data_IF_224673311877
#
_entry.id   IF_224673311877
#
_cell.length_a   1.000
_cell.length_b   1.000
_cell.length_c   1.000
_cell.angle_alpha   90.00
_cell.angle_beta   90.00
_cell.angle_gamma   90.00
#
_symmetry.space_group_name_H-M   'P 1'
#
loop_
_entity.id
_entity.type
_entity.pdbx_description
1 polymer ?
#
# COMPACT_ATOMS: atom_id res chain seq x y z
N UNK A 1 25.34 11.09 37.75
CA UNK A 1 25.21 10.70 36.47
C UNK A 1 24.52 9.89 36.50
N UNK A 2 24.26 8.67 35.70
CA UNK A 2 24.65 6.83 35.62
C UNK A 2 25.19 7.02 34.38
N UNK A 3 26.27 5.17 34.76
CA UNK A 3 27.06 4.70 33.77
C UNK A 3 26.27 4.93 32.43
N UNK A 4 26.55 5.08 31.12
CA UNK A 4 25.53 4.60 30.01
C UNK A 4 26.55 3.41 29.97
N UNK A 5 25.00 2.88 29.31
CA UNK A 5 25.72 1.35 28.36
C UNK A 5 26.17 1.70 27.44
N UNK A 6 26.92 0.43 27.03
CA UNK A 6 27.94 0.55 25.30
C UNK A 6 27.58 -0.80 25.11
N UNK A 7 27.91 -0.67 24.10
CA UNK A 7 26.96 -1.94 23.20
C UNK A 7 28.71 -2.57 22.03
N UNK A 8 28.76 -3.83 22.08
CA UNK A 8 29.49 -4.21 21.55
C UNK A 8 29.58 -3.99 19.75
N UNK A 9 30.67 -4.03 19.03
CA UNK A 9 30.42 -4.18 17.59
C UNK A 9 29.86 -5.19 17.09
N UNK A 10 29.27 -4.72 16.12
CA UNK A 10 27.87 -5.90 15.74
C UNK A 10 28.57 -7.26 15.16
N UNK A 11 29.86 -6.79 14.63
CA UNK A 11 30.74 -8.01 14.25
C UNK A 11 31.90 -8.85 15.70
N UNK A 12 31.54 -8.10 16.76
CA UNK A 12 31.87 -9.29 17.64
C UNK A 12 31.03 -10.15 18.39
N UNK A 13 29.60 -9.48 18.03
CA UNK A 13 28.58 -10.69 18.41
C UNK A 13 28.51 -11.65 18.05
N UNK A 14 28.46 -13.02 19.61
CA UNK A 14 27.96 -13.96 19.39
C UNK A 14 26.90 -14.20 18.76
N UNK A 15 26.13 -14.71 17.91
CA UNK A 15 24.91 -15.29 17.53
C UNK A 15 24.31 -16.29 18.33
N UNK A 16 25.28 -16.72 18.71
CA UNK A 16 24.69 -18.38 19.60
C UNK A 16 24.11 -17.95 20.97
N UNK A 17 24.71 -16.56 21.64
CA UNK A 17 24.18 -16.35 22.81
C UNK A 17 23.03 -15.11 22.81
N UNK A 18 22.75 -14.93 21.74
CA UNK A 18 21.89 -13.60 20.78
C UNK A 18 20.44 -14.42 21.10
N UNK A 19 20.16 -14.04 22.55
CA UNK A 19 18.23 -14.60 22.95
C UNK A 19 17.31 -13.18 22.64
N UNK A 20 16.19 -14.15 21.68
CA UNK A 20 14.95 -12.89 21.61
C UNK A 20 14.68 -12.00 22.63
N UNK A 21 13.94 -10.63 22.20
CA UNK A 21 13.58 -10.08 23.77
C UNK A 21 12.61 -9.23 22.88
N UNK A 22 11.11 -9.54 23.48
CA UNK A 22 10.02 -9.01 23.08
C UNK A 22 9.98 -7.75 23.41
N UNK A 23 9.62 -6.77 22.87
CA UNK A 23 9.69 -5.09 23.42
C UNK A 23 7.91 -4.81 23.30
N UNK A 24 7.82 -5.20 24.18
CA UNK A 24 6.42 -4.77 24.64
C UNK A 24 6.37 -2.94 24.93
N UNK A 25 5.23 -2.94 23.40
CA UNK A 25 5.29 -0.61 23.02
C UNK A 25 4.22 -0.46 23.59
N UNK A 26 3.72 0.55 25.21
CA UNK A 26 2.90 0.89 25.63
C UNK A 26 2.82 1.96 25.43
N UNK A 27 1.47 2.29 25.39
CA UNK A 27 0.68 3.71 24.78
C UNK A 27 -0.98 3.50 24.98
N UNK A 28 -1.09 4.49 25.50
CA UNK A 28 -2.73 4.35 26.13
C UNK A 28 -4.41 4.32 24.71
N UNK A 29 -4.61 3.42 24.57
CA UNK A 29 -5.70 3.10 23.58
C UNK A 29 -6.72 4.23 23.78
N UNK A 30 -6.81 5.41 23.01
CA UNK A 30 -8.32 6.22 23.31
C UNK A 30 -8.76 6.76 21.94
N UNK A 31 -10.00 6.87 22.45
CA UNK A 31 -11.26 7.58 20.72
C UNK A 31 -12.08 8.88 21.45
N UNK A 32 -12.19 8.87 20.08
CA UNK A 32 -13.65 10.47 19.97
C UNK A 32 -13.32 11.62 20.99
N UNK A 33 -13.75 11.70 21.81
CA UNK A 33 -13.62 12.20 23.11
C UNK A 33 -12.21 13.08 23.93
N UNK A 34 -11.72 11.27 24.42
CA UNK A 34 -10.20 11.39 24.99
C UNK A 34 -9.20 11.62 23.97
N UNK A 35 -9.67 10.70 23.44
CA UNK A 35 -8.15 11.20 22.05
C UNK A 35 -8.69 12.45 21.73
N UNK A 36 -9.32 13.53 20.88
CA UNK A 36 -9.35 14.95 20.87
C UNK A 36 -8.51 15.80 22.22
N UNK A 37 -8.98 15.37 23.70
CA UNK A 37 -8.40 15.91 24.86
C UNK A 37 -7.07 15.61 24.96
N UNK A 38 -6.47 14.25 24.46
CA UNK A 38 -5.06 13.77 24.33
C UNK A 38 -4.57 14.52 23.43
N UNK A 39 -5.22 14.84 22.31
CA UNK A 39 -3.80 15.07 21.22
C UNK A 39 -3.64 17.08 21.52
N UNK A 40 -4.59 17.85 22.24
CA UNK A 40 -4.67 19.31 22.43
C UNK A 40 -3.83 19.28 23.72
N UNK A 41 -3.31 18.05 24.78
CA UNK A 41 -2.82 17.86 25.81
C UNK A 41 -1.18 17.53 25.75
N UNK A 42 -1.05 16.83 23.75
CA UNK A 42 0.37 16.83 23.55
C UNK A 42 0.43 18.11 22.61
N UNK A 43 -0.26 18.72 22.04
CA UNK A 43 0.18 19.96 21.30
C UNK A 43 0.58 21.16 22.16
N UNK A 44 0.24 21.57 23.68
CA UNK A 44 0.39 22.40 24.34
C UNK A 44 1.63 22.44 24.55
N UNK A 45 1.61 23.70 25.55
CA UNK A 45 3.59 24.37 25.71
C UNK A 45 3.95 23.49 26.40
N UNK A 46 4.99 23.46 27.22
CA UNK A 46 5.56 22.35 28.24
C UNK A 46 5.01 20.76 28.51
N UNK A 47 3.21 20.58 28.35
CA UNK A 47 2.80 19.92 28.83
C UNK A 47 2.86 18.40 27.86
N UNK A 48 3.10 18.80 26.27
CA UNK A 48 3.29 18.47 25.47
C UNK A 48 4.49 17.78 25.46
N UNK A 49 4.96 18.37 25.84
CA UNK A 49 6.97 18.14 25.90
C UNK A 49 7.18 16.94 26.82
N UNK A 50 6.22 17.32 28.34
CA UNK A 50 6.78 16.52 29.21
C UNK A 50 5.85 14.81 28.76
N UNK A 51 4.59 14.90 28.32
CA UNK A 51 3.94 13.80 28.28
C UNK A 51 4.84 13.06 27.23
N UNK A 52 5.34 13.69 26.08
CA UNK A 52 6.22 12.91 25.36
C UNK A 52 7.39 12.32 25.48
N UNK A 53 7.68 13.39 26.29
CA UNK A 53 9.25 13.34 27.30
C UNK A 53 8.74 11.41 27.94
N UNK A 54 7.96 11.15 28.68
CA UNK A 54 7.42 10.15 29.32
C UNK A 54 7.08 9.07 28.66
N UNK A 55 6.57 9.23 27.35
CA UNK A 55 5.75 8.22 26.52
C UNK A 55 7.48 7.19 25.44
N UNK A 56 8.32 8.48 25.58
CA UNK A 56 10.05 7.98 25.10
C UNK A 56 10.67 7.14 26.62
N UNK A 57 10.23 7.65 27.42
CA UNK A 57 11.06 6.94 28.54
C UNK A 57 10.32 5.73 28.77
N UNK A 58 9.32 5.43 29.24
CA UNK A 58 8.46 4.43 29.37
C UNK A 58 8.73 3.05 28.15
N UNK A 59 8.78 3.67 26.74
CA UNK A 59 9.32 2.63 25.02
C UNK A 59 10.88 2.67 25.44
N UNK A 60 11.36 2.67 26.42
CA UNK A 60 13.20 2.62 26.75
C UNK A 60 13.80 3.44 25.32
N UNK A 61 12.98 4.01 24.57
CA UNK A 61 14.14 5.52 23.13
C UNK A 61 14.83 6.18 23.71
N UNK A 62 14.76 6.71 25.05
CA UNK A 62 15.35 7.36 26.05
C UNK A 62 16.54 6.73 26.31
N UNK A 63 16.69 5.67 26.48
CA UNK A 63 17.79 4.50 27.01
C UNK A 63 18.46 4.34 25.71
N UNK A 64 17.50 3.60 24.40
CA UNK A 64 18.67 3.76 23.34
C UNK A 64 19.12 4.58 22.67
N UNK A 65 18.38 6.04 22.51
CA UNK A 65 18.70 7.14 21.73
C UNK A 65 19.97 8.28 22.44
N UNK A 66 19.92 7.91 23.78
CA UNK A 66 20.58 9.20 24.46
C UNK A 66 21.37 9.03 25.71
N UNK A 67 21.60 7.58 26.19
CA UNK A 67 22.06 6.54 27.24
C UNK A 67 22.66 5.86 27.13
N UNK A 68 22.62 5.01 25.85
CA UNK A 68 23.48 3.78 24.90
C UNK A 68 24.76 4.31 24.20
N UNK A 69 25.96 3.87 23.99
CA UNK A 69 27.05 4.40 23.12
C UNK A 69 26.62 3.47 21.67
N UNK A 70 26.51 3.27 20.60
CA UNK A 70 26.66 2.81 20.24
C UNK A 70 27.74 2.71 19.26
N UNK A 71 29.31 1.55 18.72
CA UNK A 71 30.00 2.08 18.31
C UNK A 71 30.15 2.17 16.73
N UNK A 72 28.94 1.73 16.01
CA UNK A 72 28.74 2.09 14.52
C UNK A 72 28.62 3.16 14.12
N UNK A 73 29.40 3.28 13.00
CA UNK A 73 29.39 5.05 12.09
C UNK A 73 27.95 4.87 11.41
N UNK A 74 27.12 5.91 11.67
CA UNK A 74 25.53 6.29 10.67
C UNK A 74 25.28 5.55 9.65
N UNK A 75 24.92 4.86 9.24
CA UNK A 75 24.26 4.57 7.60
C UNK A 75 23.42 5.21 7.48
N UNK A 76 23.28 6.28 6.59
CA UNK A 76 21.80 7.05 6.05
C UNK A 76 21.06 6.45 5.35
N UNK A 77 21.41 5.40 4.37
CA UNK A 77 20.52 5.02 3.67
C UNK A 77 21.24 3.37 3.11
N UNK A 78 20.48 2.69 2.80
CA UNK A 78 20.88 0.98 2.61
C UNK A 78 21.93 1.10 1.68
N UNK A 79 23.41 1.03 2.44
CA UNK A 79 24.26 0.51 1.47
C UNK A 79 24.39 -0.88 1.13
N UNK A 80 24.46 -1.13 0.13
CA UNK A 80 24.26 -3.01 -0.42
C UNK A 80 25.83 -2.75 -1.51
N UNK A 81 26.57 -3.84 -0.96
CA UNK A 81 27.87 -4.17 -1.54
C UNK A 81 27.40 -5.61 -2.74
N UNK A 82 28.11 -5.24 -3.80
CA UNK A 82 28.06 -6.12 -4.73
C UNK A 82 27.38 -7.76 -4.53
N UNK A 83 26.55 -8.33 -5.27
CA UNK A 83 25.98 -9.49 -4.94
C UNK A 83 26.20 -10.46 -5.85
N UNK A 84 26.47 -11.59 -5.94
CA UNK A 84 26.21 -12.34 -6.73
C UNK A 84 24.99 -13.06 -7.16
N UNK A 85 25.09 -13.10 -8.56
CA UNK A 85 24.48 -13.14 -9.55
C UNK A 85 23.19 -14.53 -9.69
N UNK A 86 22.01 -14.18 -9.49
CA UNK A 86 20.79 -15.05 -9.11
C UNK A 86 20.87 -15.96 -10.00
N UNK A 87 20.84 -17.35 -10.10
CA UNK A 87 20.90 -18.59 -10.69
C UNK A 87 19.32 -18.42 -11.08
N UNK A 88 18.93 -18.65 -12.29
CA UNK A 88 17.95 -19.33 -13.54
C UNK A 88 17.00 -18.09 -13.44
N UNK A 89 17.64 -17.12 -13.10
CA UNK A 89 16.44 -15.36 -13.74
C UNK A 89 16.71 -14.88 -15.34
N UNK A 90 16.08 -14.05 -15.65
CA UNK A 90 16.16 -13.67 -17.22
C UNK A 90 16.96 -12.14 -16.66
N UNK A 91 17.85 -11.83 -17.13
CA UNK A 91 18.25 -10.27 -16.98
C UNK A 91 17.71 -9.22 -17.55
N UNK A 92 17.27 -8.01 -16.87
CA UNK A 92 16.79 -7.03 -18.19
C UNK A 92 17.31 -5.42 -18.21
N UNK A 93 17.53 -5.30 -19.26
CA UNK A 93 17.87 -3.62 -18.89
C UNK A 93 17.04 -2.59 -18.04
N UNK A 94 17.69 -1.98 -17.26
CA UNK A 94 16.86 -1.10 -16.39
C UNK A 94 16.96 0.25 -17.21
N UNK A 95 17.49 0.08 -18.74
CA UNK A 95 17.16 1.56 -19.31
C UNK A 95 15.84 0.96 -19.87
N UNK A 96 15.33 0.02 -20.12
CA UNK A 96 14.54 -0.38 -21.37
C UNK A 96 13.18 0.08 -21.57
N UNK A 97 12.43 -0.06 -22.38
CA UNK A 97 10.73 0.27 -21.89
C UNK A 97 9.78 -0.85 -21.24
N UNK A 98 9.21 -0.05 -21.46
CA UNK A 98 7.44 -0.78 -20.17
C UNK A 98 7.34 -1.72 -20.39
N UNK A 99 7.00 -1.53 -21.86
CA UNK A 99 6.15 -2.41 -23.04
C UNK A 99 7.06 -3.74 -23.46
N UNK A 100 8.59 -3.62 -23.43
CA UNK A 100 9.50 -4.58 -23.92
C UNK A 100 9.80 -5.54 -23.21
N UNK A 101 9.78 -4.93 -21.69
CA UNK A 101 9.45 -6.00 -20.34
C UNK A 101 8.47 -6.75 -19.85
N UNK A 102 7.02 -6.09 -20.29
CA UNK A 102 6.07 -7.02 -20.64
C UNK A 102 5.84 -8.13 -21.15
N UNK A 103 6.52 -8.04 -22.31
CA UNK A 103 6.76 -9.15 -23.83
C UNK A 103 7.90 -9.93 -23.19
N UNK A 104 9.12 -9.26 -22.20
CA UNK A 104 9.76 -10.15 -21.81
C UNK A 104 9.25 -11.48 -20.44
N UNK A 105 8.92 -10.32 -19.76
CA UNK A 105 8.02 -11.07 -18.62
C UNK A 105 6.88 -11.93 -18.95
N UNK A 106 6.32 -12.10 -20.03
CA UNK A 106 5.06 -13.00 -20.56
C UNK A 106 5.88 -14.19 -21.23
N UNK A 107 7.31 -14.00 -21.66
CA UNK A 107 8.05 -15.21 -21.95
C UNK A 107 8.50 -15.81 -20.69
N UNK A 108 8.45 -15.64 -19.67
CA UNK A 108 8.86 -16.08 -18.16
C UNK A 108 7.89 -16.74 -17.39
N UNK A 109 6.08 -16.46 -17.74
CA UNK A 109 5.13 -17.54 -17.35
C UNK A 109 5.14 -18.62 -18.27
N UNK A 110 4.44 -19.65 -17.30
CA UNK A 110 3.88 -20.52 -17.82
C UNK A 110 2.71 -20.37 -18.70
N UNK A 111 2.52 -21.59 -19.83
CA UNK A 111 1.72 -21.50 -20.37
C UNK A 111 0.08 -21.34 -20.39
N UNK A 112 -0.45 -20.23 -20.75
CA UNK A 112 -1.65 -19.82 -21.00
C UNK A 112 -2.70 -20.21 -20.95
N UNK A 113 -3.78 -21.69 -20.53
CA UNK A 113 -4.69 -21.73 -21.04
C UNK A 113 -6.18 -21.23 -20.58
N UNK A 114 -6.61 -20.51 -22.12
CA UNK A 114 -7.90 -19.79 -21.53
C UNK A 114 -9.26 -21.18 -22.01
N UNK A 115 -8.78 -22.22 -22.47
CA UNK A 115 -10.53 -23.13 -22.51
C UNK A 115 -10.80 -23.31 -20.92
N UNK A 116 -9.57 -23.90 -20.10
CA UNK A 116 -10.18 -24.14 -18.55
C UNK A 116 -10.86 -22.82 -17.96
N UNK A 117 -10.32 -21.58 -18.24
CA UNK A 117 -11.02 -20.17 -17.63
C UNK A 117 -12.54 -20.41 -17.89
N UNK A 118 -12.74 -20.40 -19.31
CA UNK A 118 -14.06 -20.36 -20.13
C UNK A 118 -14.77 -21.05 -20.43
N UNK A 119 -14.52 -22.55 -20.19
CA UNK A 119 -15.50 -23.99 -20.56
C UNK A 119 -15.52 -24.74 -19.94
N UNK A 120 -14.64 -24.81 -18.80
CA UNK A 120 -14.71 -25.91 -17.20
C UNK A 120 -15.56 -25.08 -16.46
N UNK A 121 -16.42 -25.77 -16.09
CA UNK A 121 -17.81 -25.41 -14.51
C UNK A 121 -16.69 -25.60 -13.11
N UNK A 122 -15.61 -24.54 -12.99
CA UNK A 122 -14.57 -24.63 -12.04
C UNK A 122 -15.06 -24.93 -10.41
N UNK A 123 -15.04 -26.01 -10.13
CA UNK A 123 -15.46 -26.37 -8.75
C UNK A 123 -15.18 -25.09 -7.62
N UNK A 124 -14.18 -24.46 -7.70
CA UNK A 124 -13.58 -23.81 -6.52
C UNK A 124 -13.61 -22.52 -6.95
N UNK A 125 -13.71 -21.35 -6.18
CA UNK A 125 -13.44 -19.64 -6.51
C UNK A 125 -12.43 -19.45 -6.78
N UNK A 126 -11.90 -18.44 -8.15
CA UNK A 126 -10.31 -17.78 -7.89
C UNK A 126 -10.50 -16.35 -8.29
N UNK A 127 -9.65 -15.56 -8.40
CA UNK A 127 -9.67 -14.45 -8.90
C UNK A 127 -9.34 -14.48 -10.31
N UNK A 128 -9.70 -13.33 -11.23
CA UNK A 128 -9.29 -13.42 -12.50
C UNK A 128 -7.71 -12.86 -12.67
N UNK A 129 -7.67 -13.53 -13.39
CA UNK A 129 -6.03 -12.42 -13.81
C UNK A 129 -5.57 -12.20 -15.14
N UNK A 130 -4.39 -10.85 -15.18
CA UNK A 130 -4.03 -10.22 -15.87
C UNK A 130 -4.25 -10.83 -17.54
N UNK A 131 -3.83 -12.10 -17.58
CA UNK A 131 -4.09 -13.10 -18.63
C UNK A 131 -5.60 -12.83 -19.52
N UNK A 132 -6.27 -13.55 -18.46
CA UNK A 132 -7.79 -13.28 -18.88
C UNK A 132 -8.16 -12.45 -19.41
N UNK A 133 -8.45 -11.23 -18.50
CA UNK A 133 -8.97 -10.16 -19.51
C UNK A 133 -7.74 -9.57 -20.63
N UNK A 134 -6.75 -9.59 -20.93
CA UNK A 134 -5.78 -9.41 -21.93
C UNK A 134 -6.72 -10.70 -23.33
N UNK A 135 -7.16 -12.15 -22.66
CA UNK A 135 -7.38 -12.87 -23.90
C UNK A 135 -9.04 -12.24 -24.16
N UNK A 136 -10.28 -12.25 -23.27
CA UNK A 136 -11.01 -11.85 -23.88
C UNK A 136 -11.56 -10.74 -24.19
N UNK A 137 -10.52 -9.45 -24.18
CA UNK A 137 -10.37 -8.64 -24.88
C UNK A 137 -9.92 -8.74 -26.64
N UNK A 138 -9.01 -9.31 -26.67
CA UNK A 138 -8.35 -10.36 -27.80
C UNK A 138 -9.33 -11.10 -29.21
N UNK A 139 -9.70 -11.83 -28.14
CA UNK A 139 -10.82 -12.50 -28.40
C UNK A 139 -12.38 -12.03 -28.81
N UNK A 140 -12.46 -10.70 -28.05
CA UNK A 140 -13.93 -10.12 -28.42
C UNK A 140 -15.12 -10.10 -27.45
N UNK A 141 -14.54 -11.27 -26.49
CA UNK A 141 -15.36 -11.98 -25.65
C UNK A 141 -15.98 -10.48 -24.81
N UNK A 142 -15.15 -9.39 -24.49
CA UNK A 142 -15.52 -8.32 -23.78
C UNK A 142 -14.78 -6.91 -24.51
N UNK A 143 -14.95 -5.89 -23.92
CA UNK A 143 -14.24 -4.59 -24.28
C UNK A 143 -14.03 -3.80 -23.04
N UNK A 144 -12.47 -3.05 -23.15
CA UNK A 144 -12.35 -2.41 -21.59
C UNK A 144 -13.60 -1.17 -21.45
N UNK A 145 -14.28 -1.21 -22.24
CA UNK A 145 -15.35 -0.26 -21.85
C UNK A 145 -16.54 -0.73 -21.52
N UNK A 146 -16.75 -2.17 -21.45
CA UNK A 146 -17.66 -3.06 -20.88
C UNK A 146 -17.42 -3.13 -19.51
N UNK A 147 -15.88 -3.04 -19.12
CA UNK A 147 -15.45 -3.69 -17.63
C UNK A 147 -15.32 -2.36 -17.04
N UNK A 148 -14.86 -1.12 -17.88
CA UNK A 148 -15.39 -0.17 -17.18
C UNK A 148 -16.72 0.36 -16.74
N UNK A 149 -17.94 0.24 -17.52
CA UNK A 149 -18.99 0.54 -17.07
C UNK A 149 -19.64 -0.53 -15.91
N UNK A 150 -18.97 -1.70 -15.78
CA UNK A 150 -19.68 -2.89 -14.93
C UNK A 150 -18.63 -2.21 -13.45
N UNK A 151 -17.21 -1.81 -13.71
CA UNK A 151 -16.80 -1.12 -12.64
C UNK A 151 -17.38 0.22 -11.92
N UNK A 152 -17.47 1.08 -12.86
CA UNK A 152 -18.85 2.19 -12.81
C UNK A 152 -19.69 2.06 -11.65
N UNK A 153 -20.70 1.30 -11.93
CA UNK A 153 -21.52 0.84 -11.63
C UNK A 153 -21.47 0.05 -10.02
N UNK A 154 -20.61 -0.76 -9.85
CA UNK A 154 -20.07 -1.18 -8.70
C UNK A 154 -19.30 -0.30 -7.84
N UNK A 155 -18.53 1.26 -8.15
CA UNK A 155 -18.22 2.27 -7.60
C UNK A 155 -19.46 2.87 -7.04
N UNK A 156 -20.55 3.05 -7.87
CA UNK A 156 -22.25 3.49 -7.37
C UNK A 156 -22.22 2.62 -6.22
N UNK A 157 -22.42 1.19 -6.23
CA UNK A 157 -22.97 0.65 -5.07
C UNK A 157 -22.03 0.92 -3.88
N UNK A 158 -21.07 0.56 -4.06
CA UNK A 158 -19.96 1.00 -2.97
C UNK A 158 -20.12 1.81 -2.22
N UNK A 159 -20.17 3.02 -2.78
CA UNK A 159 -20.31 4.45 -2.29
C UNK A 159 -21.88 4.67 -1.90
N UNK A 160 -22.61 4.08 -1.96
CA UNK A 160 -24.10 4.39 -1.56
C UNK A 160 -24.40 3.20 0.11
N UNK A 161 -23.13 2.64 0.21
CA UNK A 161 -23.63 1.89 1.36
C UNK A 161 -23.30 3.04 2.78
N UNK A 162 -23.85 2.07 3.90
CA UNK A 162 -23.75 2.90 5.28
C UNK A 162 -23.72 2.00 6.50
N UNK A 163 -22.64 2.45 6.95
CA UNK A 163 -21.96 3.34 6.94
C UNK A 163 -20.92 3.49 5.65
N UNK A 164 -20.44 4.40 5.37
CA UNK A 164 -19.70 4.86 3.82
C UNK A 164 -18.53 4.02 4.65
N UNK A 165 -17.77 3.30 3.10
CA UNK A 165 -16.94 2.49 3.29
C UNK A 165 -15.66 2.52 1.96
N UNK A 166 -15.56 3.87 1.72
CA UNK A 166 -15.08 4.33 0.13
C UNK A 166 -14.17 3.44 -0.56
N UNK A 167 -13.29 2.87 -1.21
CA UNK A 167 -12.58 2.27 -1.99
C UNK A 167 -11.46 3.64 -2.18
N UNK A 168 -11.79 4.20 -3.23
CA UNK A 168 -11.18 5.22 -3.60
C UNK A 168 -11.60 6.94 -3.09
N UNK A 169 -10.81 7.41 -2.77
CA UNK A 169 -11.33 8.85 -2.43
C UNK A 169 -11.13 10.33 -3.53
N UNK A 170 -10.76 9.66 -4.97
CA UNK A 170 -11.34 10.16 -5.72
C UNK A 170 -11.38 9.36 -7.39
N UNK A 171 -12.64 9.63 -7.92
CA UNK A 171 -13.15 8.52 -9.18
C UNK A 171 -13.86 9.76 -9.94
N UNK A 172 -13.33 9.86 -11.00
CA UNK A 172 -14.35 10.42 -12.28
C UNK A 172 -14.34 9.10 -13.15
N UNK A 173 -15.93 8.98 -12.62
CA UNK A 173 -16.59 7.99 -13.66
C UNK A 173 -16.30 8.43 -15.35
N UNK A 174 -16.21 9.74 -15.95
CA UNK A 174 -15.93 10.19 -17.27
C UNK A 174 -14.28 10.16 -17.19
N UNK A 175 -13.62 9.95 -16.79
CA UNK A 175 -12.59 10.31 -17.08
C UNK A 175 -12.06 8.83 -17.11
N UNK A 176 -12.99 7.64 -16.36
CA UNK A 176 -13.18 5.90 -16.37
C UNK A 176 -13.57 5.67 -17.81
N UNK A 177 -14.28 6.38 -18.57
CA UNK A 177 -14.83 5.76 -19.66
C UNK A 177 -13.85 6.57 -21.10
N UNK A 178 -14.13 7.91 -20.58
CA UNK A 178 -12.62 8.29 -21.41
C UNK A 178 -11.51 7.30 -21.60
N UNK A 179 -10.55 6.92 -20.36
CA UNK A 179 -10.17 5.65 -20.29
C UNK A 179 -10.05 4.76 -20.70
N UNK A 180 -11.66 4.35 -20.63
CA UNK A 180 -11.86 2.56 -21.12
C UNK A 180 -12.09 3.08 -22.79
N UNK A 181 -12.22 3.70 -23.15
CA UNK A 181 -12.20 4.40 -24.91
C UNK A 181 -11.10 5.17 -24.93
N UNK A 182 -9.72 4.93 -23.90
CA UNK A 182 -8.80 5.18 -23.86
C UNK A 182 -6.71 3.87 -23.65
N UNK A 183 -7.60 3.07 -23.23
CA UNK A 183 -7.19 1.62 -24.16
C UNK A 183 -7.60 2.04 -25.74
N UNK A 184 -8.40 2.96 -25.88
CA UNK A 184 -8.69 3.84 -27.60
C UNK A 184 -8.77 5.33 -27.74
N UNK A 185 -7.44 5.58 -26.84
CA UNK A 185 -7.33 7.65 -26.91
C UNK A 185 -7.60 8.30 -25.29
N UNK A 186 -6.94 9.02 -24.35
CA UNK A 186 -6.67 9.16 -23.48
C UNK A 186 -6.91 10.42 -22.51
N UNK A 187 -7.13 11.64 -21.68
CA UNK A 187 -6.95 10.86 -19.86
C UNK A 187 -7.36 12.07 -18.85
N UNK A 188 -7.34 12.22 -17.82
CA UNK A 188 -6.66 12.38 -16.12
C UNK A 188 -7.29 12.87 -14.90
N UNK A 189 -7.35 12.58 -13.11
CA UNK A 189 -6.90 13.38 -12.33
C UNK A 189 -6.95 12.42 -11.20
N UNK A 190 -7.00 12.98 -9.87
CA UNK A 190 -6.05 12.97 -8.57
C UNK A 190 -6.98 13.12 -7.42
N UNK A 191 -6.39 12.74 -5.83
CA UNK A 191 -6.91 13.19 -4.63
C UNK A 191 -6.52 13.22 -3.35
N UNK A 192 -6.74 14.10 -2.81
CA UNK A 192 -6.46 14.45 -0.77
C UNK A 192 -7.67 15.68 -0.88
N UNK A 193 -7.93 15.79 0.41
CA UNK A 193 -8.96 17.32 0.84
C UNK A 193 -7.61 18.63 0.71
N UNK A 194 -6.59 18.74 0.76
CA UNK A 194 -5.88 19.99 0.92
C UNK A 194 -4.31 19.90 0.46
N UNK A 195 -4.03 18.55 -0.45
CA UNK A 195 -2.16 18.71 -0.36
C UNK A 195 -2.54 19.03 -1.75
N UNK A 196 -3.75 19.05 -2.70
CA UNK A 196 -3.98 19.55 -3.88
C UNK A 196 -4.18 20.83 -4.24
N UNK A 197 -4.42 21.68 -3.46
CA UNK A 197 -4.87 23.22 -3.04
C UNK A 197 -3.22 23.43 -2.97
N UNK A 198 -2.41 22.91 -2.35
CA UNK A 198 -0.84 23.46 -1.84
C UNK A 198 0.25 22.94 -2.81
N UNK A 199 -0.26 21.47 -3.76
CA UNK A 199 0.82 21.13 -4.25
C UNK A 199 -0.23 21.00 -5.73
N UNK A 200 -0.39 21.48 -6.28
CA UNK A 200 -1.30 20.88 -7.78
C UNK A 200 -0.46 19.83 -8.78
N UNK A 201 -0.53 18.56 -8.67
CA UNK A 201 0.08 17.76 -9.73
C UNK A 201 -0.43 18.20 -10.86
N UNK A 202 1.28 18.14 -11.68
CA UNK A 202 0.97 18.43 -12.86
C UNK A 202 1.48 17.65 -14.39
N UNK A 203 2.26 16.46 -13.94
CA UNK A 203 2.93 15.55 -14.55
C UNK A 203 2.22 13.80 -13.90
N UNK A 204 2.27 13.19 -14.68
CA UNK A 204 2.38 11.91 -13.65
C UNK A 204 3.61 11.46 -12.89
N UNK A 205 3.19 10.53 -11.91
CA UNK A 205 4.38 9.90 -11.21
C UNK A 205 5.12 9.01 -12.39
N UNK A 206 6.34 8.69 -12.44
CA UNK A 206 7.47 7.80 -13.00
C UNK A 206 6.99 6.30 -13.14
N UNK A 207 6.18 5.87 -12.07
CA UNK A 207 5.32 4.61 -11.93
C UNK A 207 3.96 4.52 -12.68
N UNK A 208 3.43 5.45 -12.47
CA UNK A 208 2.06 5.73 -13.26
C UNK A 208 2.28 5.53 -15.15
N UNK A 209 3.59 6.69 -15.04
CA UNK A 209 3.77 6.98 -16.25
C UNK A 209 4.35 5.66 -17.46
N UNK A 210 4.62 4.79 -16.70
CA UNK A 210 5.25 3.85 -16.77
C UNK A 210 4.15 2.94 -17.21
N UNK A 211 2.92 2.85 -16.34
CA UNK A 211 1.63 1.85 -16.38
C UNK A 211 1.04 2.26 -17.71
N UNK A 212 0.80 3.92 -17.35
CA UNK A 212 0.10 4.31 -19.02
C UNK A 212 0.53 4.19 -20.10
N UNK A 213 1.71 3.87 -20.52
CA UNK A 213 2.61 3.63 -21.62
C UNK A 213 2.42 2.48 -22.27
N UNK A 214 2.10 1.61 -21.19
CA UNK A 214 1.16 -0.24 -21.40
C UNK A 214 0.31 -0.01 -21.36
N UNK A 215 -0.62 0.83 -21.26
CA UNK A 215 -2.10 1.47 -21.80
C UNK A 215 -2.99 0.66 -20.67
N UNK A 216 -2.27 0.91 -19.52
CA UNK A 216 -3.22 0.74 -18.22
C UNK A 216 -4.36 1.70 -18.50
N UNK A 217 -5.57 1.54 -17.85
CA UNK A 217 -6.44 2.07 -17.01
C UNK A 217 -6.50 2.33 -15.58
N UNK A 218 -6.20 3.68 -15.32
CA UNK A 218 -6.09 3.65 -13.91
C UNK A 218 -6.88 4.08 -13.27
N UNK A 219 -8.23 3.52 -12.62
CA UNK A 219 -9.60 3.77 -12.34
C UNK A 219 -9.73 5.16 -11.14
N UNK A 220 -8.73 5.88 -10.86
CA UNK A 220 -9.31 6.59 -9.91
C UNK A 220 -7.67 6.51 -8.45
N UNK A 221 -8.41 6.95 -7.44
CA UNK A 221 -7.42 7.00 -6.36
C UNK A 221 -7.88 6.29 -5.38
N UNK A 222 -6.64 5.54 -4.53
CA UNK A 222 -7.61 4.60 -3.47
C UNK A 222 -7.59 5.37 -2.30
N UNK A 223 -8.31 5.01 -1.53
CA UNK A 223 -8.25 5.51 0.03
C UNK A 223 -7.12 4.76 0.93
N UNK A 224 -6.71 5.67 2.09
CA UNK A 224 -5.26 5.21 2.55
C UNK A 224 -5.84 6.25 4.07
N UNK A 225 -4.68 5.35 4.76
CA UNK A 225 -4.65 6.19 5.98
C UNK A 225 -3.93 7.48 5.97
N UNK A 226 -4.31 8.21 6.64
CA UNK A 226 -3.71 9.51 6.31
C UNK A 226 -2.29 10.22 6.51
N UNK A 227 -1.63 10.63 5.32
CA UNK A 227 -0.38 10.70 5.01
C UNK A 227 0.84 9.68 5.17
N UNK A 228 -0.26 8.21 5.41
CA UNK A 228 1.06 7.16 5.39
C UNK A 228 0.99 6.73 7.16
N UNK A 229 0.48 7.62 8.38
CA UNK A 229 0.73 7.64 9.36
C UNK A 229 0.19 6.62 10.38
N UNK A 230 -0.31 5.36 9.56
CA UNK A 230 -1.25 4.68 10.60
C UNK A 230 -1.28 2.80 9.31
N UNK A 231 -1.35 2.14 10.09
CA UNK A 231 -1.02 0.53 9.88
C UNK A 231 -2.34 -0.11 9.52
N UNK A 232 -3.87 0.43 10.16
CA UNK A 232 -5.20 0.36 10.20
C UNK A 232 -6.08 0.73 8.97
N UNK A 233 -5.59 1.36 8.15
CA UNK A 233 -6.76 2.35 7.05
C UNK A 233 -7.64 2.88 7.70
N UNK A 234 -7.79 3.74 8.66
CA UNK A 234 -8.75 4.49 9.44
C UNK A 234 -8.61 5.72 8.92
N UNK A 235 -9.24 6.19 8.11
CA UNK A 235 -9.43 7.52 7.58
C UNK A 235 -10.66 8.29 8.68
N UNK A 236 -10.33 9.25 8.78
CA UNK A 236 -11.17 10.04 9.87
C UNK A 236 -12.28 11.19 8.58
N UNK A 237 -11.20 11.51 7.64
CA UNK A 237 -11.95 12.52 6.75
C UNK A 237 -12.19 12.02 5.51
N UNK A 238 -12.24 11.28 4.81
CA UNK A 238 -13.17 10.41 4.01
C UNK A 238 -14.00 8.87 4.83
N UNK A 239 -13.45 8.38 5.73
CA UNK A 239 -14.33 7.49 6.35
C UNK A 239 -13.39 6.33 6.17
N UNK A 240 -13.40 5.22 6.89
CA UNK A 240 -12.37 4.29 6.73
C UNK A 240 -13.15 2.68 6.04
N UNK A 241 -11.98 2.67 5.00
CA UNK A 241 -12.19 1.55 4.25
C UNK A 241 -12.11 0.21 4.92
N UNK A 242 -13.17 -0.49 4.62
CA UNK A 242 -13.54 -2.18 5.16
C UNK A 242 -13.08 -3.24 4.73
N UNK A 243 -12.96 -4.55 5.52
CA UNK A 243 -12.20 -5.53 4.72
C UNK A 243 -13.24 -6.44 3.86
N UNK A 244 -13.34 -6.33 2.79
CA UNK A 244 -13.85 -7.23 1.73
C UNK A 244 -14.35 -8.73 2.47
N UNK A 245 -13.45 -9.82 3.12
CA UNK A 245 -14.00 -10.70 3.61
C UNK A 245 -14.47 -10.70 4.78
N UNK A 246 -14.50 -9.41 5.81
CA UNK A 246 -14.71 -9.08 6.78
C UNK A 246 -15.28 -7.29 7.37
N UNK A 247 -16.14 -7.02 6.66
CA UNK A 247 -16.80 -5.80 6.47
C UNK A 247 -16.55 -4.79 8.71
N UNK A 248 -16.68 -5.68 9.45
CA UNK A 248 -16.51 -5.12 10.67
C UNK A 248 -14.89 -4.71 10.87
N UNK A 249 -14.39 -5.32 10.12
CA UNK A 249 -12.96 -5.13 10.19
C UNK A 249 -11.79 -4.24 9.48
N UNK A 250 -11.06 -3.86 10.05
CA UNK A 250 -9.66 -3.49 8.79
C UNK A 250 -9.16 -3.68 7.74
N UNK A 251 -9.00 -3.12 7.07
CA UNK A 251 -7.98 -3.75 5.78
C UNK A 251 -7.06 -3.70 6.13
N UNK A 252 -5.91 -3.18 7.10
CA UNK A 252 -4.68 -3.19 7.07
C UNK A 252 -4.43 -1.21 6.60
N UNK A 253 -2.75 -1.22 6.44
CA UNK A 253 -2.38 0.09 5.69
C UNK A 253 -1.19 0.16 5.73
N UNK A 254 -0.55 1.25 5.27
CA UNK A 254 -2.19 2.72 5.02
C UNK A 254 -2.07 1.98 3.48
N UNK A 255 -1.87 1.45 2.87
CA UNK A 255 -2.57 1.25 1.34
C UNK A 255 -3.91 0.56 1.09
N UNK A 256 -4.56 1.33 2.53
CA UNK A 256 -6.14 0.44 2.62
C UNK A 256 -7.20 0.17 1.40
N UNK A 257 -7.07 1.32 0.98
CA UNK A 257 -8.28 1.72 -0.43
C UNK A 257 -7.99 -0.02 -1.78
N UNK A 258 -6.63 0.24 -2.08
CA UNK A 258 -5.52 -0.35 -2.67
C UNK A 258 -5.66 -2.30 -2.61
N UNK A 259 -5.54 -2.18 -1.10
CA UNK A 259 -5.31 -4.00 -1.02
C UNK A 259 -7.33 -4.28 -1.24
N UNK A 260 -8.27 -3.07 -0.26
CA UNK A 260 -9.50 -3.72 -0.87
C UNK A 260 -10.03 -3.66 -1.98
N UNK A 261 -9.93 -2.44 -2.85
CA UNK A 261 -10.09 -2.87 -4.41
C UNK A 261 -9.62 -4.32 -4.99
N UNK A 262 -8.56 -4.22 -4.78
CA UNK A 262 -7.99 -5.74 -5.16
C UNK A 262 -8.61 -6.77 -4.60
N UNK A 263 -8.56 -6.95 -3.59
CA UNK A 263 -9.73 -8.09 -2.69
C UNK A 263 -10.89 -8.20 -3.05
N UNK A 264 -11.71 -7.21 -3.28
CA UNK A 264 -13.09 -7.33 -4.27
C UNK A 264 -12.93 -7.52 -5.46
N UNK A 265 -12.04 -7.83 -6.30
CA UNK A 265 -11.98 -8.71 -7.12
C UNK A 265 -12.29 -7.75 -8.74
N UNK A 266 -12.04 -6.07 -7.83
CA UNK A 266 -12.96 -4.70 -8.88
C UNK A 266 -11.80 -4.44 -9.80
N UNK A 267 -10.30 -4.25 -8.79
CA UNK A 267 -9.25 -4.23 -10.18
C UNK A 267 -8.06 -5.25 -9.89
N UNK A 268 -7.59 -5.85 -11.35
CA UNK A 268 -6.69 -7.05 -11.33
C UNK A 268 -4.72 -6.15 -10.46
N UNK A 269 -5.09 -5.36 -10.37
CA UNK A 269 -3.78 -4.85 -9.07
C UNK A 269 -4.22 -3.38 -9.13
N UNK A 270 -3.27 -2.97 -7.86
CA UNK A 270 -3.46 -1.94 -7.64
C UNK A 270 -1.94 -1.22 -7.25
N UNK A 271 -1.27 0.24 -6.87
CA UNK A 271 -0.23 0.97 -6.95
C UNK A 271 -0.63 1.16 -4.92
N UNK A 272 0.75 0.82 -3.99
CA UNK A 272 0.54 1.31 -2.77
C UNK A 272 2.37 1.71 -2.75
N UNK A 273 2.42 2.73 -1.71
CA UNK A 273 3.96 2.79 -0.93
C UNK A 273 4.16 1.74 0.39
N UNK A 274 5.24 1.71 -0.02
CA UNK A 274 5.96 0.92 1.65
C UNK A 274 6.85 1.81 2.21
N UNK A 275 7.06 2.08 3.69
CA UNK A 275 8.40 2.40 4.55
C UNK A 275 8.25 1.88 6.10
N UNK A 276 7.02 0.60 5.56
CA UNK A 276 6.74 0.40 6.98
C UNK A 276 5.91 -1.09 7.30
N UNK A 277 5.90 -2.11 6.41
CA UNK A 277 4.57 -3.33 6.20
C UNK A 277 3.32 -2.32 5.44
N UNK A 278 3.45 -1.14 5.02
CA UNK A 278 2.37 -0.68 3.96
C UNK A 278 1.36 -1.06 2.64
N UNK A 279 2.39 -2.34 2.21
CA UNK A 279 2.24 -2.83 1.30
C UNK A 279 2.03 -4.33 1.70
N UNK A 280 2.39 -4.44 3.18
CA UNK A 280 2.22 -6.06 3.24
C UNK A 280 1.64 -5.67 5.02
N UNK A 281 0.93 -5.65 5.48
CA UNK A 281 0.65 -5.86 6.52
C UNK A 281 0.01 -7.19 7.01
N UNK A 282 1.12 -8.00 7.65
CA UNK A 282 0.75 -9.00 8.24
C UNK A 282 0.14 -8.88 9.98
N UNK A 283 -1.64 -9.11 9.86
CA UNK A 283 -1.90 -8.96 11.29
C UNK A 283 -2.04 -10.44 11.56
N UNK A 284 -0.77 -10.32 12.33
CA UNK A 284 -0.89 -11.41 13.67
C UNK A 284 -2.56 -11.25 14.37
N UNK A 285 -3.11 -12.26 14.48
CA UNK A 285 -4.50 -12.25 14.98
C UNK A 285 -3.65 -13.20 16.41
N UNK A 286 -3.77 -12.40 17.63
CA UNK A 286 -3.73 -12.97 18.73
C UNK A 286 -4.91 -13.51 19.26
N UNK A 287 -5.51 -15.01 19.41
CA UNK A 287 -6.61 -15.69 19.89
C UNK A 287 -7.05 -15.00 21.17
#
# INVERSE_FOLDING_TARGET
MGKKRVMLPASEVDLAEVKYKQELVQAPHLTRFMLKLFIKLTEAPFIGSFIISQLKKHNKMTEMLQNTVIPETPMFRPEFLPQEPESGVVPVEEGGKSEERVELALKCLPHHDPASTWTVQVSSFRYWKIRDYAYAYRSKLATPSMVAERFISAMEEFDNKKPPAPLLISFDAEEVRMQAVASTQRFEEGGTTWMHEVRPVKNDAVCVSRLRSCGVILVGKANMHELGLGTTGKNPNYGTTRNPHAPERYTGGSSSGAAAIVASGLCSAALGTDGGGCTITTHEASE
#
